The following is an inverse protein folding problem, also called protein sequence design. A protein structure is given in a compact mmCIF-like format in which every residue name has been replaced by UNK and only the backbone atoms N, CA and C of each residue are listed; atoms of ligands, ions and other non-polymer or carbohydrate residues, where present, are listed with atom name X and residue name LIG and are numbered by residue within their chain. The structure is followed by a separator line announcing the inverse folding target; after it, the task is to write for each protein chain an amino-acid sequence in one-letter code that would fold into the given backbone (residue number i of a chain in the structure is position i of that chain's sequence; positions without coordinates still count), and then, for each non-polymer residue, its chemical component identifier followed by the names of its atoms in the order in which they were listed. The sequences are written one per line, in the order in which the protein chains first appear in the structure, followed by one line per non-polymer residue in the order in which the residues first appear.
data_IF_869629715569
#
_entry.id   IF_869629715569
#
_cell.length_a   1.000
_cell.length_b   1.000
_cell.length_c   1.000
_cell.angle_alpha   90.00
_cell.angle_beta   90.00
_cell.angle_gamma   90.00
#
_symmetry.space_group_name_H-M   'P 1'
#
loop_
_entity.id
_entity.type
_entity.pdbx_description
1 polymer ?
#
# COMPACT_ATOMS: atom_id res chain seq x y z
N UNK A 1 -27.94 8.33 23.03
CA UNK A 1 -26.88 7.86 23.41
C UNK A 1 -26.08 7.63 21.88
N UNK A 2 -24.81 8.68 21.94
CA UNK A 2 -24.45 7.89 20.44
C UNK A 2 -23.13 7.56 21.31
N UNK A 3 -22.87 6.46 20.83
CA UNK A 3 -21.57 5.18 20.98
C UNK A 3 -20.57 5.97 20.09
N UNK A 4 -19.40 6.46 21.25
CA UNK A 4 -18.30 7.08 20.34
C UNK A 4 -17.39 6.53 19.17
N UNK A 5 -17.30 6.91 18.01
CA UNK A 5 -16.81 6.55 17.06
C UNK A 5 -15.39 6.35 17.73
N UNK A 6 -14.76 5.32 16.96
CA UNK A 6 -13.43 5.02 17.67
C UNK A 6 -12.38 5.75 16.50
N UNK A 7 -11.94 6.19 17.69
CA UNK A 7 -10.63 7.71 16.86
C UNK A 7 -9.51 6.59 15.91
N UNK A 8 -9.79 5.86 15.63
CA UNK A 8 -8.42 4.97 15.10
C UNK A 8 -7.86 5.68 14.39
N UNK A 9 -6.77 6.04 15.29
CA UNK A 9 -5.70 7.13 14.55
C UNK A 9 -4.74 6.63 13.51
N UNK A 10 -4.72 7.64 12.78
CA UNK A 10 -3.78 6.93 11.34
C UNK A 10 -2.83 6.02 11.85
N UNK A 11 -2.19 4.80 10.90
CA UNK A 11 -1.25 4.27 10.73
C UNK A 11 -0.25 4.85 10.42
N UNK A 12 0.93 5.48 9.96
CA UNK A 12 1.64 5.95 8.97
C UNK A 12 2.81 4.77 8.74
N UNK A 13 2.90 3.93 7.07
CA UNK A 13 3.66 3.07 6.76
C UNK A 13 5.05 3.71 5.99
N UNK A 14 6.27 3.64 6.28
CA UNK A 14 6.53 4.36 5.29
C UNK A 14 7.68 3.45 4.52
N UNK A 15 8.26 2.93 3.59
CA UNK A 15 9.19 2.52 3.14
C UNK A 15 8.36 1.92 1.99
N UNK A 16 8.85 0.78 1.25
CA UNK A 16 9.08 0.47 -0.49
C UNK A 16 7.89 -0.36 -0.71
N UNK A 17 7.36 -0.82 -1.71
CA UNK A 17 6.77 -1.81 -2.28
C UNK A 17 7.58 -2.35 -3.61
N UNK A 18 7.74 -3.96 -3.47
CA UNK A 18 8.61 -4.50 -4.55
C UNK A 18 7.96 -5.46 -5.26
N UNK A 19 8.52 -5.78 -6.54
CA UNK A 19 7.77 -7.45 -7.11
C UNK A 19 8.79 -8.30 -6.98
N UNK A 20 8.22 -9.13 -5.78
CA UNK A 20 8.89 -10.66 -5.53
C UNK A 20 8.56 -11.81 -6.72
N UNK A 21 9.90 -11.53 -7.42
CA UNK A 21 9.68 -12.91 -8.62
C UNK A 21 9.52 -14.18 -7.92
N UNK A 22 8.98 -15.19 -8.09
CA UNK A 22 8.70 -16.10 -8.13
C UNK A 22 9.10 -16.74 -9.50
N UNK A 23 9.38 -18.40 -9.48
CA UNK A 23 9.63 -19.29 -10.81
C UNK A 23 8.49 -19.32 -11.67
N UNK A 24 7.09 -18.83 -10.75
CA UNK A 24 6.26 -18.67 -11.71
C UNK A 24 5.02 -17.55 -11.97
N UNK A 25 5.35 -16.90 -10.71
CA UNK A 25 4.86 -15.86 -10.74
C UNK A 25 5.49 -14.66 -10.11
N UNK A 26 5.08 -13.26 -10.61
CA UNK A 26 5.25 -11.94 -9.65
C UNK A 26 4.20 -11.79 -8.60
N UNK A 27 4.56 -11.23 -7.46
CA UNK A 27 3.94 -10.72 -6.23
C UNK A 27 4.47 -10.00 -5.77
N UNK A 28 3.38 -9.01 -5.16
CA UNK A 28 3.44 -7.65 -5.12
C UNK A 28 4.08 -7.66 -3.42
N UNK A 29 5.04 -7.39 -3.24
CA UNK A 29 5.62 -7.29 -1.25
C UNK A 29 6.21 -6.09 -0.99
N UNK A 30 7.20 -6.20 0.03
CA UNK A 30 7.35 -5.62 1.20
C UNK A 30 7.72 -5.15 2.22
N UNK A 31 8.02 -5.53 3.21
CA UNK A 31 7.52 -5.86 4.55
C UNK A 31 6.47 -4.48 5.32
N UNK A 32 6.55 -2.53 4.54
CA UNK A 32 5.65 -1.75 4.72
C UNK A 32 4.34 -1.96 4.34
N UNK A 33 4.61 -2.36 2.56
CA UNK A 33 3.36 -3.05 2.39
C UNK A 33 2.75 -4.01 2.74
N UNK A 34 3.32 -5.35 3.02
CA UNK A 34 2.42 -6.13 3.98
C UNK A 34 1.68 -5.91 5.04
N UNK A 35 2.86 -5.10 6.57
CA UNK A 35 2.01 -4.79 7.20
C UNK A 35 1.00 -3.68 6.71
N UNK A 36 0.65 -2.91 6.19
CA UNK A 36 0.06 -1.97 5.53
C UNK A 36 -1.19 -2.91 5.33
N UNK A 37 -1.39 -3.75 4.39
CA UNK A 37 -2.22 -4.86 4.11
C UNK A 37 -2.89 -5.37 5.22
N UNK A 38 -2.00 -6.03 6.05
CA UNK A 38 -2.97 -6.84 6.97
C UNK A 38 -3.49 -5.86 7.97
N UNK A 39 -3.03 -5.01 8.66
CA UNK A 39 -3.59 -4.23 9.25
C UNK A 39 -5.37 -3.35 9.21
N UNK A 40 -4.95 -3.24 7.39
CA UNK A 40 -6.23 -3.07 6.45
C UNK A 40 -7.22 -3.90 6.92
N UNK A 41 -6.93 -4.97 6.57
CA UNK A 41 -7.91 -6.09 7.23
C UNK A 41 -8.07 -6.43 8.41
N UNK A 42 -7.39 -5.98 9.53
CA UNK A 42 -7.95 -5.75 11.05
C UNK A 42 -8.85 -4.47 11.01
N UNK A 43 -9.37 -3.73 9.76
CA UNK A 43 -9.91 -2.69 10.59
C UNK A 43 -9.23 -1.37 10.54
N UNK A 44 -8.16 -1.32 11.26
CA UNK A 44 -7.44 -0.03 11.45
C UNK A 44 -7.61 0.61 10.25
N UNK A 45 -6.76 2.01 10.03
CA UNK A 45 -6.37 3.14 9.17
C UNK A 45 -5.22 3.37 8.95
N UNK A 46 -4.08 2.10 8.06
CA UNK A 46 -3.10 2.58 7.62
C UNK A 46 -3.24 3.20 6.10
N UNK A 47 -2.09 4.26 6.76
CA UNK A 47 -1.92 4.92 5.38
C UNK A 47 0.09 4.36 5.00
N UNK A 48 0.16 3.95 3.59
CA UNK A 48 1.40 3.68 2.89
C UNK A 48 1.67 5.11 2.19
N UNK A 49 2.99 5.44 2.99
CA UNK A 49 3.45 6.48 2.60
C UNK A 49 4.76 5.97 1.40
N UNK A 50 4.95 5.46 0.13
CA UNK A 50 5.89 5.01 -0.65
C UNK A 50 6.58 6.28 -1.84
N UNK A 51 7.14 5.83 -2.58
CA UNK A 51 7.69 6.31 -3.83
C UNK A 51 7.93 4.92 -4.73
N UNK A 52 7.43 5.35 -5.74
CA UNK A 52 6.87 4.28 -6.90
C UNK A 52 7.88 5.40 -8.45
N UNK A 53 8.51 4.30 -8.60
CA UNK A 53 8.76 4.41 -10.37
C UNK A 53 7.25 4.81 -11.27
N UNK A 54 7.57 5.09 -13.01
CA UNK A 54 6.32 5.71 -13.25
C UNK A 54 6.07 4.11 -14.65
N UNK A 55 6.00 3.13 -13.83
CA UNK A 55 5.56 1.69 -14.74
C UNK A 55 4.31 1.03 -14.85
N UNK A 56 4.72 -0.32 -15.14
CA UNK A 56 3.54 -1.37 -15.30
C UNK A 56 3.39 -1.91 -13.41
N UNK A 57 4.69 -1.43 -12.81
CA UNK A 57 4.66 -2.09 -11.37
C UNK A 57 3.49 -1.06 -10.28
N UNK A 58 4.01 0.20 -10.56
CA UNK A 58 3.01 1.21 -10.30
C UNK A 58 1.61 0.50 -10.50
N UNK A 59 0.94 0.64 -11.53
CA UNK A 59 0.32 0.54 -11.90
C UNK A 59 -1.01 -0.89 -11.14
N UNK A 60 -0.18 -2.01 -10.85
CA UNK A 60 -0.41 -3.44 -10.29
C UNK A 60 -0.54 -2.97 -9.04
N UNK A 61 0.78 -1.97 -8.46
CA UNK A 61 0.41 -1.44 -7.01
C UNK A 61 -0.91 -0.69 -6.70
N UNK A 62 -1.26 0.13 -7.49
CA UNK A 62 -2.57 1.15 -7.28
C UNK A 62 -3.62 0.09 -7.45
N UNK A 63 -3.94 -0.76 -8.26
CA UNK A 63 -4.69 -1.71 -8.46
C UNK A 63 -4.84 -2.56 -7.22
N UNK A 64 -4.02 -2.95 -6.52
CA UNK A 64 -4.10 -3.75 -5.26
C UNK A 64 -4.03 -2.80 -4.21
N UNK A 65 -4.08 -2.02 -4.12
CA UNK A 65 -4.31 -0.75 -2.82
C UNK A 65 -5.70 -1.08 -2.99
N UNK A 66 -6.40 -0.07 -4.23
CA UNK A 66 -7.28 -0.14 -4.47
C UNK A 66 -8.63 -1.82 -3.93
N UNK A 67 -8.44 -2.36 -4.76
CA UNK A 67 -8.54 -3.75 -4.27
C UNK A 67 -8.51 -4.21 -3.00
N UNK A 68 -8.01 -3.80 -1.92
CA UNK A 68 -7.43 -4.09 -0.35
C UNK A 68 -8.42 -2.71 0.40
N UNK A 69 -8.78 -1.71 -0.36
CA UNK A 69 -9.37 -0.94 0.30
C UNK A 69 -8.08 0.09 1.06
N UNK A 70 -6.88 0.15 0.43
CA UNK A 70 -5.90 0.67 1.41
C UNK A 70 -5.86 2.31 0.94
N UNK A 71 -5.96 3.12 1.87
CA UNK A 71 -5.01 4.49 1.53
C UNK A 71 -3.63 4.45 1.01
N UNK A 72 -2.87 5.33 0.15
CA UNK A 72 -1.59 5.77 0.25
C UNK A 72 -1.53 7.11 -0.12
N UNK A 73 -0.36 7.20 0.01
CA UNK A 73 0.59 8.47 -0.21
C UNK A 73 1.74 8.43 -1.16
N UNK A 74 1.42 8.10 -2.29
CA UNK A 74 2.59 8.30 -3.41
C UNK A 74 3.09 8.84 -4.13
N UNK A 75 4.25 9.38 -4.22
CA UNK A 75 5.21 10.10 -5.43
C UNK A 75 5.77 9.29 -6.61
N UNK A 76 5.47 9.49 -8.00
CA UNK A 76 5.92 9.53 -8.75
C UNK A 76 7.13 10.08 -9.05
N UNK A 77 8.33 9.39 -9.44
CA UNK A 77 9.48 10.16 -9.84
C UNK A 77 10.36 9.95 -11.09
N UNK A 78 9.94 9.52 -11.75
CA UNK A 78 10.35 9.33 -13.08
C UNK A 78 9.31 9.91 -14.36
N UNK A 79 9.67 10.29 -15.06
CA UNK A 79 9.07 10.98 -16.65
C UNK A 79 9.60 9.31 -17.01
N UNK A 80 8.42 8.69 -17.80
CA UNK A 80 9.12 7.48 -18.64
C UNK A 80 10.25 8.14 -19.78
N UNK A 81 11.50 7.52 -19.46
CA UNK A 81 12.43 7.45 -20.54
C UNK A 81 12.30 6.63 -21.64
#
# INVERSE_FOLDING_TARGET
MTKPSPRTGTIALLGEVLADRFPDRSVLGGAPFNVTRHLQAFGLHPVLITRTGNDALREELLASMARFGMDALHQATDPKV
#
